data_IF_681755518912
#
_entry.id   IF_681755518912
#
_cell.length_a   1.000
_cell.length_b   1.000
_cell.length_c   1.000
_cell.angle_alpha   90.00
_cell.angle_beta   90.00
_cell.angle_gamma   90.00
#
_symmetry.space_group_name_H-M   'P 1'
#
loop_
_entity.id
_entity.type
_entity.pdbx_description
1 polymer ?
#
# COMPACT_ATOMS: atom_id res chain seq x y z
N UNK A 1 -8.50 5.13 -14.15
CA UNK A 1 -7.90 6.35 -13.60
C UNK A 1 -8.50 6.90 -12.47
N UNK A 2 -8.66 7.07 -11.21
CA UNK A 2 -9.78 8.22 -10.38
C UNK A 2 -8.40 9.19 -10.23
N UNK A 3 -9.09 10.59 -10.10
CA UNK A 3 -8.40 11.57 -9.85
C UNK A 3 -8.46 11.72 -8.27
N UNK A 4 -7.12 12.32 -8.39
CA UNK A 4 -6.77 12.63 -6.68
C UNK A 4 -5.93 14.53 -7.20
N UNK A 5 -6.36 15.74 -6.83
CA UNK A 5 -5.92 16.95 -7.13
C UNK A 5 -4.31 17.20 -7.25
N UNK A 6 -3.60 16.35 -6.74
CA UNK A 6 -2.39 16.04 -6.46
C UNK A 6 -1.53 14.39 -7.54
N UNK A 7 -2.76 13.91 -7.61
CA UNK A 7 -2.07 12.72 -8.19
C UNK A 7 -3.12 11.59 -9.26
N UNK A 8 -3.07 10.33 -9.38
CA UNK A 8 -3.57 9.81 -10.10
C UNK A 8 -3.84 8.49 -9.63
N UNK A 9 -4.84 7.77 -9.33
CA UNK A 9 -4.60 6.77 -8.59
C UNK A 9 -5.28 5.39 -10.03
N UNK A 10 -4.44 4.42 -9.70
CA UNK A 10 -4.76 3.32 -10.66
C UNK A 10 -5.68 2.39 -10.20
N UNK A 11 -6.81 2.01 -10.37
CA UNK A 11 -8.06 1.09 -9.84
C UNK A 11 -8.26 0.24 -11.34
N UNK A 12 -8.52 -0.94 -10.96
CA UNK A 12 -9.31 -1.61 -11.80
C UNK A 12 -10.58 -2.46 -10.95
N UNK A 13 -11.51 -2.30 -11.53
CA UNK A 13 -12.49 -3.10 -11.31
C UNK A 13 -13.20 -3.72 -11.82
N UNK A 14 -13.36 -4.74 -11.41
CA UNK A 14 -13.91 -6.08 -11.55
C UNK A 14 -15.64 -6.62 -11.04
N UNK A 15 -16.19 -6.24 -11.75
CA UNK A 15 -17.87 -6.04 -11.84
C UNK A 15 -18.13 -8.01 -11.81
N UNK A 16 -18.96 -8.81 -11.69
CA UNK A 16 -19.59 -9.93 -11.67
C UNK A 16 -20.52 -9.40 -12.55
N UNK A 17 -21.32 -8.76 -12.53
CA UNK A 17 -22.54 -8.44 -13.72
C UNK A 17 -22.22 -6.99 -13.55
N UNK A 18 -22.48 -6.59 -15.58
CA UNK A 18 -23.02 -5.17 -15.82
C UNK A 18 -24.26 -4.48 -15.96
N UNK A 19 -25.08 -5.13 -15.74
CA UNK A 19 -26.33 -5.24 -15.65
C UNK A 19 -26.68 -3.99 -14.16
N UNK A 20 -27.32 -2.90 -14.35
CA UNK A 20 -27.41 -2.08 -13.27
C UNK A 20 -28.58 -2.57 -12.58
N UNK A 21 -29.81 -3.56 -12.70
CA UNK A 21 -30.85 -3.95 -12.19
C UNK A 21 -30.28 -4.51 -10.82
N UNK A 22 -29.37 -4.49 -10.33
CA UNK A 22 -28.74 -5.66 -8.47
C UNK A 22 -27.65 -4.73 -8.35
N UNK A 23 -28.12 -4.02 -7.60
CA UNK A 23 -26.34 -3.84 -6.48
C UNK A 23 -26.09 -5.24 -6.15
N UNK A 24 -24.53 -5.27 -6.32
CA UNK A 24 -23.91 -6.27 -5.62
C UNK A 24 -22.84 -6.01 -5.03
N UNK A 25 -22.42 -6.79 -3.42
CA UNK A 25 -21.51 -6.24 -2.24
C UNK A 25 -19.93 -6.24 -3.37
N UNK A 26 -19.71 -5.39 -3.15
CA UNK A 26 -18.12 -5.05 -3.96
C UNK A 26 -17.42 -4.64 -2.58
N UNK A 27 -16.52 -5.06 -2.83
CA UNK A 27 -14.77 -5.48 -1.89
C UNK A 27 -13.92 -3.92 -2.48
N UNK A 28 -13.25 -3.32 -1.79
CA UNK A 28 -12.33 -2.54 -2.56
C UNK A 28 -10.61 -3.21 -1.67
N UNK A 29 -10.06 -3.20 -2.61
CA UNK A 29 -8.53 -4.33 -2.14
C UNK A 29 -7.85 -2.94 -2.54
N UNK A 30 -7.26 -2.75 -0.91
CA UNK A 30 -5.73 -1.86 -1.16
C UNK A 30 -4.59 -2.71 -0.76
N UNK A 31 -3.56 -2.50 -1.02
CA UNK A 31 -2.25 -3.25 -1.18
C UNK A 31 -1.64 -2.67 0.12
N UNK A 32 -0.50 -3.51 0.34
CA UNK A 32 0.60 -3.29 1.35
C UNK A 32 1.52 -2.47 0.75
N UNK A 33 2.78 -2.82 1.31
CA UNK A 33 3.98 -2.27 1.04
C UNK A 33 4.70 -2.36 -0.34
N UNK A 34 4.82 -3.80 -1.20
CA UNK A 34 4.98 -4.11 -1.93
C UNK A 34 4.19 -4.76 -3.13
N UNK A 35 2.70 -4.83 -3.17
CA UNK A 35 1.87 -5.51 -3.41
C UNK A 35 1.82 -4.74 -5.00
N UNK A 36 1.51 -5.60 -5.81
CA UNK A 36 0.74 -5.01 -7.04
C UNK A 36 -1.19 -5.29 -7.19
N UNK A 37 -1.60 -4.10 -7.98
CA UNK A 37 -2.84 -4.71 -8.14
C UNK A 37 -3.59 -5.62 -8.50
N UNK A 38 -2.39 -6.46 -9.56
CA UNK A 38 -3.03 -7.30 -9.90
C UNK A 38 -2.53 -8.45 -8.87
N UNK A 39 -1.86 -8.71 -8.02
CA UNK A 39 -1.38 -9.51 -7.08
C UNK A 39 -2.46 -9.61 -6.27
N UNK A 40 -3.65 -8.19 -6.24
CA UNK A 40 -4.92 -8.74 -5.38
C UNK A 40 -5.67 -9.40 -5.69
N UNK A 41 -5.49 -9.15 -6.89
CA UNK A 41 -7.08 -9.67 -7.88
C UNK A 41 -6.40 -11.62 -8.09
N UNK A 42 -4.86 -11.92 -7.65
CA UNK A 42 -5.23 -13.49 -7.84
C UNK A 42 -5.37 -13.75 -6.40
N UNK A 43 -5.07 -13.19 -5.08
CA UNK A 43 -4.68 -13.11 -3.63
C UNK A 43 -6.15 -13.45 -3.08
N UNK A 44 -6.76 -12.36 -3.24
CA UNK A 44 -8.58 -12.33 -2.81
C UNK A 44 -9.13 -12.30 -3.70
N UNK A 45 -8.79 -11.10 -5.31
CA UNK A 45 -10.02 -11.47 -5.93
C UNK A 45 -10.63 -11.77 -6.81
N UNK A 46 -9.90 -13.18 -7.46
CA UNK A 46 -10.97 -14.35 -7.71
C UNK A 46 -11.75 -15.25 -6.80
N UNK A 47 -11.44 -15.28 -5.92
CA UNK A 47 -12.34 -15.91 -4.76
C UNK A 47 -13.37 -15.20 -4.48
N UNK A 48 -13.25 -13.99 -4.42
CA UNK A 48 -14.73 -12.83 -4.01
C UNK A 48 -15.29 -13.07 -5.31
N UNK A 49 -14.87 -12.53 -6.56
CA UNK A 49 -15.66 -12.68 -7.73
C UNK A 49 -16.92 -13.94 -8.30
N UNK A 50 -16.19 -15.08 -7.22
CA UNK A 50 -16.67 -16.58 -7.48
C UNK A 50 -18.11 -16.41 -6.57
N UNK A 51 -17.67 -15.72 -5.44
CA UNK A 51 -18.84 -15.63 -4.32
C UNK A 51 -20.33 -14.63 -4.95
N UNK A 52 -19.79 -14.09 -5.92
CA UNK A 52 -20.61 -13.02 -6.59
C UNK A 52 -20.52 -11.88 -6.17
N UNK A 53 -19.50 -11.29 -5.72
CA UNK A 53 -19.40 -10.09 -5.35
C UNK A 53 -18.27 -8.79 -6.37
N UNK A 54 -18.35 -8.22 -6.70
CA UNK A 54 -17.46 -7.08 -7.39
C UNK A 54 -16.29 -6.92 -6.37
N UNK A 55 -15.00 -6.71 -7.06
CA UNK A 55 -14.07 -5.94 -6.66
C UNK A 55 -13.24 -4.86 -7.08
N UNK A 56 -13.03 -4.26 -6.40
CA UNK A 56 -12.21 -3.15 -6.83
C UNK A 56 -10.98 -3.17 -6.34
N UNK A 57 -10.04 -3.02 -7.36
CA UNK A 57 -8.12 -3.15 -6.44
C UNK A 57 -7.79 -1.89 -6.82
N UNK A 58 -6.91 -1.39 -6.10
CA UNK A 58 -6.31 0.20 -6.24
C UNK A 58 -5.07 0.48 -5.89
N UNK A 59 -3.95 1.19 -6.56
CA UNK A 59 -2.69 1.99 -5.88
C UNK A 59 -2.66 2.92 -5.78
N UNK A 60 -1.89 3.56 -4.54
CA UNK A 60 -1.55 4.78 -4.35
C UNK A 60 -0.29 5.16 -3.73
N UNK A 61 -0.01 6.58 -3.55
CA UNK A 61 1.37 6.66 -3.23
C UNK A 61 1.80 5.91 -3.33
N UNK A 62 3.32 6.13 -3.24
CA UNK A 62 4.55 4.64 -3.24
C UNK A 62 3.91 3.56 -3.21
N UNK A 63 3.36 3.19 -3.94
CA UNK A 63 2.33 1.88 -4.41
C UNK A 63 3.31 1.87 -6.21
N UNK A 64 3.12 0.14 -6.78
CA UNK A 64 3.84 -0.07 -8.12
C UNK A 64 3.79 1.39 -8.97
N UNK A 65 2.14 1.49 -9.15
CA UNK A 65 2.00 2.35 -10.43
C UNK A 65 2.13 4.24 -10.32
N UNK A 66 1.53 4.20 -8.70
CA UNK A 66 1.75 5.62 -8.39
C UNK A 66 3.49 6.10 -8.50
N UNK A 67 4.36 5.33 -7.98
CA UNK A 67 5.70 5.56 -7.51
C UNK A 67 6.25 5.50 -9.12
N UNK A 68 5.53 4.40 -10.05
CA UNK A 68 6.62 4.26 -11.19
C UNK A 68 6.54 5.29 -12.09
N UNK A 69 5.43 5.71 -11.96
CA UNK A 69 4.75 6.72 -13.14
C UNK A 69 4.67 8.13 -12.86
N UNK A 70 4.53 8.23 -12.21
CA UNK A 70 3.98 9.40 -11.07
C UNK A 70 5.10 10.27 -10.50
N UNK A 71 6.12 8.92 -10.40
CA UNK A 71 7.33 9.63 -8.88
C UNK A 71 7.01 9.91 -7.73
N UNK A 72 5.57 10.04 -7.47
CA UNK A 72 5.18 10.17 -5.94
C UNK A 72 5.45 9.21 -4.87
N UNK A 73 5.39 9.69 -3.37
CA UNK A 73 6.79 8.74 -2.56
C UNK A 73 5.14 8.31 -1.81
N UNK A 74 5.09 7.53 -0.07
CA UNK A 74 4.38 6.89 0.15
C UNK A 74 3.65 8.26 1.29
N UNK A 75 2.37 7.71 1.49
CA UNK A 75 1.82 8.81 2.17
C UNK A 75 1.17 8.14 3.61
N UNK A 76 1.31 8.87 4.70
CA UNK A 76 0.41 8.66 6.00
C UNK A 76 -0.82 9.05 5.82
N UNK A 77 -1.34 9.79 4.77
CA UNK A 77 -2.86 10.59 5.05
C UNK A 77 -3.48 9.49 3.42
N UNK A 78 -3.52 8.36 3.95
CA UNK A 78 -4.28 7.29 3.18
C UNK A 78 -6.10 7.32 2.64
N UNK A 79 -6.25 8.30 3.41
CA UNK A 79 -7.71 8.97 3.24
C UNK A 79 -7.84 9.26 1.64
N UNK A 80 -6.64 10.61 1.83
CA UNK A 80 -6.58 11.25 0.39
C UNK A 80 -6.78 10.34 -0.91
N UNK A 81 -6.64 9.01 -0.40
CA UNK A 81 -6.40 8.15 -1.57
C UNK A 81 -7.65 6.92 -1.75
N UNK A 82 -8.29 6.83 -0.43
CA UNK A 82 -9.49 5.68 -0.41
C UNK A 82 -10.73 6.66 -0.69
N UNK A 83 -10.78 7.51 -0.44
CA UNK A 83 -11.64 8.62 -0.52
C UNK A 83 -12.51 8.59 -1.80
N UNK A 84 -11.40 9.23 -2.70
CA UNK A 84 -11.75 9.30 -4.61
C UNK A 84 -12.09 8.00 -4.83
N UNK A 85 -12.04 6.94 -4.50
CA UNK A 85 -11.83 5.88 -4.94
C UNK A 85 -13.29 5.29 -4.61
N UNK A 86 -13.92 5.50 -3.45
CA UNK A 86 -15.44 5.17 -2.48
C UNK A 86 -15.93 6.35 -3.20
N UNK A 87 -15.59 7.53 -3.83
CA UNK A 87 -16.57 8.17 -4.57
C UNK A 87 -16.82 7.99 -6.01
N UNK A 88 -15.72 7.45 -6.54
CA UNK A 88 -15.73 6.58 -7.95
C UNK A 88 -16.75 5.58 -7.96
N UNK A 89 -16.74 5.04 -7.13
CA UNK A 89 -17.36 3.77 -6.97
C UNK A 89 -19.16 3.67 -6.68
N UNK A 90 -19.11 5.08 -5.83
CA UNK A 90 -20.65 5.39 -5.37
C UNK A 90 -21.28 6.15 -6.93
N UNK A 91 -20.39 6.10 -7.83
CA UNK A 91 -21.11 6.76 -9.26
C UNK A 91 -21.70 4.91 -9.91
N UNK A 92 -21.07 4.41 -9.33
CA UNK A 92 -21.84 3.18 -9.90
C UNK A 92 -22.84 2.29 -9.83
N UNK A 93 -24.04 2.64 -10.76
CA UNK A 93 -25.45 1.91 -10.04
C UNK A 93 -25.26 0.42 -9.91
N UNK A 94 -24.74 -0.57 -9.76
CA UNK A 94 -24.53 -2.22 -9.19
C UNK A 94 -23.23 -1.79 -8.00
N UNK A 95 -23.13 -1.36 -7.17
CA UNK A 95 -22.07 -1.30 -6.35
C UNK A 95 -22.71 -1.44 -4.83
N UNK A 96 -22.66 -1.85 -3.99
CA UNK A 96 -22.84 -2.11 -2.17
C UNK A 96 -21.14 -2.14 -1.60
N UNK A 97 -20.90 -1.27 -0.98
CA UNK A 97 -20.05 -1.07 -0.35
C UNK A 97 -19.22 -2.03 0.52
N UNK A 98 -18.16 -2.87 0.70
CA UNK A 98 -17.64 -3.03 1.76
C UNK A 98 -15.77 -2.78 1.67
N UNK A 99 -15.21 -2.57 2.44
CA UNK A 99 -13.35 -2.28 2.21
C UNK A 99 -12.90 -3.27 3.13
N UNK A 100 -11.68 -3.78 2.37
CA UNK A 100 -10.82 -4.22 2.99
C UNK A 100 -9.82 -3.72 4.44
N UNK A 101 -9.20 -4.22 5.47
CA UNK A 101 -8.97 -3.94 6.64
C UNK A 101 -7.53 -2.51 6.63
N UNK A 102 -7.29 -2.11 7.76
CA UNK A 102 -6.01 -1.46 7.73
C UNK A 102 -5.10 -2.15 8.36
N UNK A 103 -3.85 -2.12 7.77
CA UNK A 103 -2.67 -3.11 7.70
C UNK A 103 -1.95 -1.99 8.95
N UNK A 104 -0.96 -2.65 9.64
CA UNK A 104 -0.01 -2.14 10.72
C UNK A 104 1.59 -2.59 10.26
N UNK A 105 1.79 -1.52 9.71
CA UNK A 105 3.35 -1.92 8.82
C UNK A 105 4.30 -2.02 9.70
N UNK A 106 4.41 -1.38 10.99
CA UNK A 106 5.34 -1.45 11.96
C UNK A 106 4.73 -3.13 13.21
N UNK A 107 4.26 -3.80 12.84
CA UNK A 107 4.15 -5.03 13.53
C UNK A 107 4.43 -5.82 12.62
N UNK A 108 5.21 -5.84 11.82
CA UNK A 108 5.98 -6.69 11.07
C UNK A 108 7.21 -6.99 11.08
N UNK A 109 7.57 -8.32 11.52
CA UNK A 109 9.05 -8.45 12.31
C UNK A 109 10.35 -7.77 11.47
N UNK A 110 9.98 -7.65 10.58
CA UNK A 110 11.00 -6.83 9.49
C UNK A 110 11.22 -5.26 10.15
N UNK A 111 10.41 -4.62 10.48
CA UNK A 111 10.36 -3.36 10.72
C UNK A 111 9.98 -2.94 12.27
N UNK A 112 10.13 -3.78 13.00
CA UNK A 112 9.51 -3.80 14.59
C UNK A 112 11.35 -3.44 14.90
N UNK A 113 11.09 -2.72 16.00
CA UNK A 113 12.48 -1.92 16.86
C UNK A 113 13.75 -2.85 17.38
N UNK A 114 12.98 -4.38 17.40
CA UNK A 114 13.85 -5.21 18.79
C UNK A 114 14.58 -6.44 17.66
N UNK A 115 14.66 -6.40 16.17
CA UNK A 115 14.86 -7.14 15.35
C UNK A 115 15.03 -6.73 13.90
N UNK A 116 14.60 -5.47 13.91
CA UNK A 116 14.22 -5.05 12.62
C UNK A 116 15.82 -4.01 11.94
N UNK A 117 14.52 -2.68 10.87
CA UNK A 117 15.33 -1.74 10.72
C UNK A 117 16.07 -0.83 11.41
N UNK A 118 15.87 -0.70 12.75
CA UNK A 118 16.12 0.66 13.66
C UNK A 118 18.19 0.47 13.49
N UNK A 119 18.66 -0.66 13.90
CA UNK A 119 19.82 -1.13 13.62
C UNK A 119 20.89 -0.17 12.65
N UNK A 120 20.03 -0.05 11.34
CA UNK A 120 20.55 0.82 9.96
C UNK A 120 20.11 2.46 10.22
N UNK A 121 19.40 3.02 11.33
CA UNK A 121 18.86 4.50 11.52
C UNK A 121 19.97 5.32 11.28
N UNK A 122 21.33 4.91 10.99
CA UNK A 122 22.65 5.37 10.80
C UNK A 122 23.09 5.56 9.35
N UNK A 123 21.89 5.01 8.66
CA UNK A 123 22.74 5.33 6.88
C UNK A 123 21.77 6.30 6.55
N UNK A 124 23.11 7.00 5.97
CA UNK A 124 22.69 8.97 5.21
C UNK A 124 21.92 8.90 4.14
N UNK A 125 22.09 8.10 2.93
CA UNK A 125 21.72 8.57 1.77
C UNK A 125 21.75 6.49 1.37
N UNK A 126 21.29 6.67 0.08
CA UNK A 126 20.92 5.81 -1.18
C UNK A 126 22.51 5.13 -1.41
N UNK A 127 23.71 6.01 -1.39
CA UNK A 127 24.90 5.58 -1.72
C UNK A 127 25.83 4.63 -0.18
N UNK A 128 25.19 5.54 0.99
CA UNK A 128 25.69 4.52 2.46
C UNK A 128 24.61 2.99 2.45
N UNK A 129 23.63 3.42 1.92
CA UNK A 129 22.26 2.05 1.96
C UNK A 129 23.24 0.65 1.00
N UNK A 130 23.70 1.31 -0.30
CA UNK A 130 24.21 0.45 -0.87
C UNK A 130 25.54 -0.06 -0.32
N UNK A 131 26.44 0.30 0.49
CA UNK A 131 26.99 -0.25 0.93
C UNK A 131 26.74 -1.38 2.14
N UNK A 132 25.45 -0.94 2.71
CA UNK A 132 25.13 -2.18 3.53
C UNK A 132 24.29 -3.22 2.56
N UNK A 133 23.50 -2.90 1.55
CA UNK A 133 23.07 -3.78 0.34
C UNK A 133 24.06 -5.12 -0.45
N UNK A 134 25.35 -4.73 -0.37
CA UNK A 134 26.38 -5.24 -0.96
C UNK A 134 27.01 -6.21 0.16
N UNK A 135 26.82 -5.67 1.30
CA UNK A 135 28.11 -6.34 2.25
C UNK A 135 26.85 -7.60 2.55
N UNK A 136 27.88 -8.96 2.62
CA UNK A 136 26.78 -9.99 2.91
C UNK A 136 26.88 -10.71 4.06
N UNK A 137 27.23 -9.92 4.99
CA UNK A 137 27.12 -9.79 6.32
C UNK A 137 25.82 -9.48 7.03
N UNK A 138 24.54 -8.88 5.97
CA UNK A 138 23.81 -8.37 6.06
C UNK A 138 22.44 -9.14 5.68
N UNK A 139 21.36 -9.74 6.68
CA UNK A 139 20.38 -10.33 6.48
C UNK A 139 19.84 -9.73 5.54
N UNK A 140 18.96 -10.90 4.17
CA UNK A 140 18.12 -10.07 2.88
C UNK A 140 16.79 -9.63 4.01
N UNK A 141 16.44 -10.22 5.07
CA UNK A 141 15.66 -9.41 5.68
C UNK A 141 15.48 -7.83 6.51
N UNK A 142 16.68 -7.71 6.01
CA UNK A 142 17.15 -6.49 6.31
C UNK A 142 17.37 -5.24 5.95
N UNK A 143 18.03 -5.79 4.26
CA UNK A 143 18.32 -5.15 3.08
C UNK A 143 16.78 -4.97 2.22
N UNK A 144 16.26 -5.86 1.98
CA UNK A 144 14.98 -5.22 1.30
C UNK A 144 14.26 -3.79 1.94
N UNK A 145 13.54 -4.24 3.05
CA UNK A 145 12.94 -3.33 3.31
C UNK A 145 13.52 -1.70 3.71
N UNK A 146 15.14 -1.63 4.10
CA UNK A 146 15.97 -0.72 3.71
C UNK A 146 15.38 0.05 1.78
N UNK A 147 15.76 -0.91 1.33
CA UNK A 147 16.46 -0.61 0.00
C UNK A 147 14.80 -0.40 -0.63
N UNK A 148 13.86 -1.29 -0.81
CA UNK A 148 12.15 -1.05 -0.98
C UNK A 148 11.82 0.42 -0.14
N UNK A 149 12.26 0.74 0.86
CA UNK A 149 11.99 2.25 1.72
C UNK A 149 12.26 3.15 1.16
N UNK A 150 13.37 3.48 0.62
CA UNK A 150 13.89 4.53 0.37
C UNK A 150 13.49 5.00 -1.11
N UNK A 151 12.88 3.71 -1.68
CA UNK A 151 12.13 4.10 -3.08
C UNK A 151 10.38 3.93 -2.95
N UNK A 152 10.17 3.91 -1.95
CA UNK A 152 8.84 3.36 -2.21
C UNK A 152 8.26 4.86 -1.58
N UNK A 153 9.20 5.24 -0.17
CA UNK A 153 8.87 6.37 0.31
C UNK A 153 9.54 7.92 -0.47
N UNK A 154 10.12 7.46 -1.30
CA UNK A 154 10.88 8.92 -2.37
C UNK A 154 11.54 9.66 -1.48
N UNK A 155 12.64 9.07 -0.58
CA UNK A 155 13.39 9.50 0.51
C UNK A 155 14.85 9.26 0.27
N UNK A 156 15.87 9.55 0.56
CA UNK A 156 16.99 9.51 0.65
C UNK A 156 17.47 8.99 1.74
N UNK A 157 17.36 8.53 2.92
CA UNK A 157 18.07 8.66 4.37
C UNK A 157 17.28 7.30 4.55
N UNK A 158 17.72 6.61 5.80
CA UNK A 158 17.35 5.87 6.28
C UNK A 158 16.67 6.42 7.56
N UNK A 159 16.82 7.38 8.25
CA UNK A 159 16.28 8.59 8.90
C UNK A 159 14.83 9.43 8.72
N UNK A 160 14.88 9.59 7.45
CA UNK A 160 13.47 10.10 6.81
C UNK A 160 13.13 9.17 6.70
N UNK A 161 13.34 7.80 6.39
CA UNK A 161 12.28 6.35 5.63
C UNK A 161 11.84 6.24 7.27
N UNK A 162 12.63 5.97 8.47
CA UNK A 162 12.27 5.49 9.53
C UNK A 162 11.37 6.59 9.89
N UNK A 163 11.17 8.02 10.08
CA UNK A 163 10.50 8.97 10.60
C UNK A 163 8.94 9.16 9.92
N UNK A 164 9.30 8.86 8.43
CA UNK A 164 8.02 8.97 7.81
C UNK A 164 7.26 7.09 8.11
N UNK A 165 7.98 6.39 8.20
CA UNK A 165 7.75 4.89 8.39
C UNK A 165 6.43 4.77 9.98
N UNK A 166 6.97 5.46 10.55
CA UNK A 166 6.57 5.86 11.78
C UNK A 166 4.97 6.26 12.14
N UNK A 167 4.62 6.85 11.10
CA UNK A 167 3.32 7.08 10.86
C UNK A 167 2.40 6.29 10.47
N UNK A 168 2.89 4.89 10.22
CA UNK A 168 2.31 4.02 9.73
C UNK A 168 1.81 2.80 11.11
N UNK A 169 1.76 3.13 12.13
CA UNK A 169 1.95 2.41 13.51
C UNK A 169 0.30 2.07 13.76
N UNK A 170 0.01 1.32 14.21
CA UNK A 170 -1.14 1.02 14.57
C UNK A 170 -1.14 1.26 16.50
N UNK A 171 0.02 1.42 16.82
CA UNK A 171 0.00 1.64 18.07
C UNK A 171 -0.79 3.01 19.21
N UNK A 172 -1.59 1.97 20.09
CA UNK A 172 -2.24 2.89 20.70
C UNK A 172 -3.73 3.38 20.04
N UNK A 173 -4.26 2.36 18.64
CA UNK A 173 -5.21 2.26 17.74
C UNK A 173 -5.91 1.13 17.92
N UNK A 174 -4.71 0.28 17.57
CA UNK A 174 -5.38 -1.29 17.86
C UNK A 174 -6.32 -1.86 18.78
N UNK A 175 -5.94 -1.28 20.11
CA UNK A 175 -7.14 -1.65 21.03
C UNK A 175 -8.67 -0.87 20.71
N UNK A 176 -8.34 -0.09 20.38
CA UNK A 176 -9.85 0.66 20.11
C UNK A 176 -10.70 0.43 18.93
N UNK A 177 -10.26 -0.35 17.91
CA UNK A 177 -11.04 -0.97 17.29
C UNK A 177 -11.70 -2.25 17.02
#
# INVERSE_FOLDING_TARGET
>A
MVKEPSFDISVIFFPVCRSADKKLPTIVLGNGYDGSIEEMHHQYGAGILERGWNVLCYDGPGQICARRYQRIGFTHKWETVVSPVLDFLETLPIVNMNIDGLYNLMGIPVLGAEKGLARYSGVQDFAAAEKVFTDPGVPTTARWPLSHGLWAFKVRTAAEYLDNASYFSLKGIADKI
#
